data_IF_719629181214
#
_entry.id   IF_719629181214
#
_cell.length_a   1.000
_cell.length_b   1.000
_cell.length_c   1.000
_cell.angle_alpha   90.00
_cell.angle_beta   90.00
_cell.angle_gamma   90.00
#
_symmetry.space_group_name_H-M   'P 1'
#
loop_
_entity.id
_entity.type
_entity.pdbx_description
1 polymer ?
#
# COMPACT_ATOMS: atom_id res chain seq x y z
N UNK A 1 1.62 -23.06 4.28
CA UNK A 1 1.75 -21.75 4.65
C UNK A 1 1.15 -20.76 3.32
N UNK A 2 0.39 -19.90 3.47
CA UNK A 2 0.28 -19.22 1.75
C UNK A 2 1.50 -18.48 1.63
N UNK A 3 1.79 -19.29 0.24
CA UNK A 3 2.80 -18.98 -0.70
C UNK A 3 2.93 -17.10 -0.82
N UNK A 4 1.38 -16.43 -0.41
CA UNK A 4 1.35 -14.76 -0.93
C UNK A 4 0.62 -14.33 0.60
N UNK A 5 1.16 -13.43 0.45
CA UNK A 5 0.66 -11.97 1.54
C UNK A 5 0.10 -10.53 1.46
N UNK A 6 -0.42 -9.83 2.08
CA UNK A 6 -0.03 -8.52 2.01
C UNK A 6 0.69 -7.74 2.89
N UNK A 7 1.49 -6.74 2.66
CA UNK A 7 1.96 -5.97 3.52
C UNK A 7 1.78 -4.35 3.57
N UNK A 8 2.19 -4.08 5.05
CA UNK A 8 1.75 -2.50 4.53
C UNK A 8 2.75 -1.99 4.32
N UNK A 9 2.87 -0.54 3.85
CA UNK A 9 3.38 0.64 3.67
C UNK A 9 3.22 1.61 4.22
N UNK A 10 4.28 2.08 5.10
CA UNK A 10 4.21 3.63 5.82
C UNK A 10 5.00 4.43 5.06
N UNK A 11 4.70 5.30 6.01
CA UNK A 11 5.61 6.61 5.85
C UNK A 11 5.45 7.25 4.86
N UNK A 12 4.02 7.11 3.77
CA UNK A 12 3.91 8.17 2.76
C UNK A 12 3.64 9.95 3.02
N UNK A 13 3.56 9.89 4.53
CA UNK A 13 3.59 11.50 4.83
C UNK A 13 4.83 12.16 4.84
N UNK A 14 6.08 11.27 4.64
CA UNK A 14 7.47 11.82 4.25
C UNK A 14 7.73 12.27 3.33
N UNK A 15 8.95 13.06 2.77
CA UNK A 15 8.80 13.29 1.30
C UNK A 15 10.03 12.22 0.94
N UNK A 16 10.44 12.22 -0.04
CA UNK A 16 11.82 11.33 -0.58
C UNK A 16 13.22 12.33 -0.55
N UNK A 17 14.22 11.55 -0.75
CA UNK A 17 15.75 12.46 -0.26
C UNK A 17 15.58 13.58 -1.93
N UNK A 18 14.81 13.09 -2.83
CA UNK A 18 14.62 13.78 -4.07
C UNK A 18 13.73 15.14 -4.20
N UNK A 19 12.80 15.21 -2.98
CA UNK A 19 12.03 16.25 -2.94
C UNK A 19 10.99 15.23 -3.30
N UNK A 20 10.69 14.31 -3.93
CA UNK A 20 9.59 13.59 -4.42
C UNK A 20 8.59 13.15 -3.53
N UNK A 21 7.00 13.32 -3.82
CA UNK A 21 6.00 13.24 -2.81
C UNK A 21 5.93 11.86 -2.84
N UNK A 22 5.42 10.70 -1.83
CA UNK A 22 5.45 9.89 -1.58
C UNK A 22 3.71 9.67 -1.90
N UNK A 23 3.03 10.20 -1.41
CA UNK A 23 1.66 10.10 -1.24
C UNK A 23 1.22 10.03 -2.25
N UNK A 24 1.81 11.19 -3.25
CA UNK A 24 1.05 11.43 -4.75
C UNK A 24 1.71 10.15 -5.56
N UNK A 25 2.92 9.86 -5.82
CA UNK A 25 3.25 8.53 -6.24
C UNK A 25 2.12 7.74 -5.96
N UNK A 26 1.85 7.15 -4.67
CA UNK A 26 0.94 6.30 -4.39
C UNK A 26 -0.39 6.26 -4.84
N UNK A 27 -0.90 7.58 -5.15
CA UNK A 27 -2.38 7.80 -6.24
C UNK A 27 -1.96 7.77 -7.57
N UNK A 28 -0.71 7.29 -7.94
CA UNK A 28 -0.45 7.22 -9.39
C UNK A 28 -0.13 5.80 -9.72
N UNK A 29 -0.42 4.94 -8.35
CA UNK A 29 -0.29 3.34 -8.84
C UNK A 29 -2.02 2.67 -9.30
N UNK A 30 -1.56 1.71 -9.68
CA UNK A 30 -3.28 1.07 -9.86
C UNK A 30 -3.02 -0.39 -9.41
N UNK A 31 -4.09 -0.89 -8.73
CA UNK A 31 -3.66 -2.26 -8.82
C UNK A 31 -3.21 -3.50 -9.31
N UNK A 32 -2.25 -3.46 -9.09
CA UNK A 32 -1.58 -4.68 -9.89
C UNK A 32 -0.02 -4.19 -10.48
N UNK A 33 0.05 -2.96 -10.20
CA UNK A 33 1.40 -2.50 -10.64
C UNK A 33 2.70 -2.68 -9.70
N UNK A 34 3.64 -3.77 -10.68
CA UNK A 34 4.87 -3.92 -10.15
C UNK A 34 5.57 -3.01 -9.17
N UNK A 35 5.77 -3.88 -7.83
CA UNK A 35 6.56 -2.95 -7.29
C UNK A 35 7.78 -3.12 -6.80
N UNK A 36 8.90 -2.69 -6.18
CA UNK A 36 10.58 -3.28 -5.88
C UNK A 36 10.62 -2.96 -4.46
N UNK A 37 11.24 -4.05 -3.56
CA UNK A 37 11.01 -4.17 -2.50
C UNK A 37 12.88 -4.40 -1.88
N UNK A 38 13.53 -2.45 -1.48
CA UNK A 38 14.50 -2.76 -1.57
C UNK A 38 15.89 -2.92 -0.01
N UNK A 39 16.01 -3.55 0.75
CA UNK A 39 16.82 -3.29 1.80
C UNK A 39 17.69 -2.45 2.11
N UNK A 40 17.45 -1.72 2.91
CA UNK A 40 18.40 -0.48 3.17
C UNK A 40 19.13 -0.93 4.94
N UNK A 41 20.20 -1.81 4.47
CA UNK A 41 21.11 -2.56 5.88
C UNK A 41 21.77 -1.18 6.55
N UNK A 42 22.17 -0.05 5.76
CA UNK A 42 22.53 0.88 6.65
C UNK A 42 21.47 2.30 6.68
N UNK A 43 20.18 1.95 6.87
CA UNK A 43 19.35 2.78 7.26
C UNK A 43 19.92 3.30 8.68
N UNK A 44 19.85 4.74 8.87
CA UNK A 44 20.31 4.83 10.44
C UNK A 44 19.16 4.74 11.45
N UNK A 45 17.90 5.04 10.81
CA UNK A 45 16.68 4.53 12.15
C UNK A 45 16.45 3.00 11.99
N UNK A 46 16.43 2.48 11.09
CA UNK A 46 16.40 0.85 11.05
C UNK A 46 17.14 -0.14 10.30
N UNK A 47 17.71 -0.65 10.90
CA UNK A 47 18.69 -1.43 9.67
C UNK A 47 18.08 -2.94 8.90
N UNK A 48 16.92 -2.82 9.09
CA UNK A 48 15.79 -3.66 8.67
C UNK A 48 15.13 -2.96 7.77
N UNK A 49 15.34 -1.92 7.94
CA UNK A 49 14.00 -1.15 6.94
C UNK A 49 14.24 -1.40 5.25
N UNK A 50 13.15 -2.20 4.91
CA UNK A 50 12.70 -2.29 3.57
C UNK A 50 12.22 -1.14 2.93
N UNK A 51 12.82 -0.67 1.62
CA UNK A 51 12.10 0.54 0.94
C UNK A 51 11.06 0.01 -0.23
N UNK A 52 10.22 0.48 -0.34
CA UNK A 52 9.14 0.29 -1.65
C UNK A 52 9.31 1.10 -2.53
N UNK A 53 9.48 1.01 -3.75
CA UNK A 53 9.37 1.66 -4.95
C UNK A 53 8.60 1.35 -6.01
N UNK A 54 7.91 1.99 -6.59
CA UNK A 54 6.55 2.26 -7.97
C UNK A 54 7.77 1.70 -8.93
N UNK A 55 6.78 0.96 -9.92
CA UNK A 55 7.32 0.64 -11.46
C UNK A 55 7.82 2.02 -12.36
N UNK A 56 7.87 3.21 -11.41
CA UNK A 56 8.28 4.37 -11.93
C UNK A 56 9.83 4.43 -11.36
N UNK A 57 10.18 4.03 -10.33
CA UNK A 57 11.24 3.85 -9.68
C UNK A 57 11.39 5.30 -8.38
N UNK A 58 9.70 5.48 -8.34
CA UNK A 58 9.66 6.00 -7.22
C UNK A 58 9.20 5.76 -5.64
N UNK A 59 10.20 6.13 -4.68
CA UNK A 59 9.56 5.58 -3.65
C UNK A 59 8.41 5.75 -3.16
N UNK A 60 7.58 4.81 -2.60
CA UNK A 60 6.21 4.92 -1.73
C UNK A 60 5.95 4.48 -0.86
N UNK A 61 7.41 4.44 0.10
CA UNK A 61 7.10 4.54 1.62
C UNK A 61 8.12 2.85 2.04
N UNK A 62 8.21 2.44 2.66
CA UNK A 62 8.50 1.20 3.96
C UNK A 62 7.78 0.28 4.37
N UNK A 63 8.02 -1.10 3.98
CA UNK A 63 7.61 -2.07 4.83
C UNK A 63 7.52 -1.90 5.98
N UNK A 64 6.62 -2.16 7.37
CA UNK A 64 6.09 -2.14 8.51
C UNK A 64 7.51 -2.37 9.06
N UNK A 65 8.39 -1.91 10.19
CA UNK A 65 9.63 -2.13 10.89
C UNK A 65 9.07 -4.09 11.70
N UNK A 66 7.92 -4.27 11.96
CA UNK A 66 7.17 -5.23 12.33
C UNK A 66 7.62 -6.36 11.66
N UNK A 67 7.28 -6.14 10.35
CA UNK A 67 7.10 -7.14 9.07
C UNK A 67 8.95 -7.33 8.17
N UNK A 68 9.27 -6.05 8.18
CA UNK A 68 10.66 -5.82 7.44
C UNK A 68 11.96 -7.10 8.05
N UNK A 69 12.24 -7.40 8.96
CA UNK A 69 13.09 -8.17 9.51
C UNK A 69 12.69 -9.43 8.64
N UNK A 70 11.21 -10.27 8.72
CA UNK A 70 10.92 -11.13 8.63
C UNK A 70 11.20 -11.57 6.91
N UNK A 71 10.93 -10.29 6.08
CA UNK A 71 10.99 -10.28 4.68
C UNK A 71 12.74 -10.44 4.21
N UNK A 72 13.03 -8.98 4.70
CA UNK A 72 14.89 -9.30 4.77
C UNK A 72 15.28 -10.92 4.57
N UNK A 73 15.08 -11.63 6.12
CA UNK A 73 15.19 -12.92 5.90
C UNK A 73 14.91 -13.78 4.70
N UNK A 74 13.96 -13.44 4.02
CA UNK A 74 13.34 -14.42 3.15
C UNK A 74 14.05 -14.25 1.96
N UNK A 75 14.13 -12.74 1.20
CA UNK A 75 15.36 -12.16 0.24
C UNK A 75 16.87 -12.70 0.75
N UNK A 76 16.87 -12.51 1.90
CA UNK A 76 18.25 -13.16 2.10
C UNK A 76 18.70 -14.82 2.09
N UNK A 77 17.87 -15.70 2.05
CA UNK A 77 17.45 -17.22 2.12
C UNK A 77 17.29 -17.11 0.43
N UNK A 78 17.27 -16.01 -0.39
CA UNK A 78 16.86 -16.38 -1.73
C UNK A 78 15.72 -16.48 -2.23
N UNK A 79 14.46 -16.30 -1.30
CA UNK A 79 13.45 -16.48 -2.08
C UNK A 79 13.45 -15.56 -3.40
N UNK A 80 12.28 -16.02 -4.06
CA UNK A 80 12.22 -15.43 -5.08
C UNK A 80 11.30 -14.08 -5.49
N UNK A 81 11.11 -13.14 -4.68
CA UNK A 81 10.34 -12.04 -4.54
C UNK A 81 9.46 -11.56 -5.24
N UNK A 82 8.22 -11.60 -5.53
CA UNK A 82 7.47 -11.00 -6.39
C UNK A 82 6.32 -9.82 -5.91
N UNK A 83 6.41 -8.35 -6.35
CA UNK A 83 5.78 -7.80 -5.35
C UNK A 83 4.55 -6.84 -6.53
N UNK A 84 3.14 -6.29 -5.96
CA UNK A 84 2.38 -5.78 -6.99
C UNK A 84 2.14 -4.84 -5.43
N UNK A 85 1.66 -3.40 -6.23
CA UNK A 85 0.78 -2.66 -5.43
C UNK A 85 -0.53 -3.30 -5.41
N UNK A 86 -1.17 -3.30 -4.28
CA UNK A 86 -2.68 -3.78 -4.29
C UNK A 86 -3.78 -2.74 -3.95
N UNK A 87 -3.52 -1.71 -3.47
CA UNK A 87 -3.98 -0.30 -2.96
C UNK A 87 -3.61 0.54 -1.77
N UNK A 88 -4.19 1.79 -2.09
CA UNK A 88 -3.66 3.06 -1.00
C UNK A 88 -4.52 2.72 -0.15
N UNK A 89 -4.32 3.41 0.61
CA UNK A 89 -4.52 3.60 2.33
C UNK A 89 -4.41 4.44 2.83
N UNK A 90 -4.91 5.39 4.27
CA UNK A 90 -4.88 6.44 4.38
C UNK A 90 -3.90 6.88 5.17
N UNK A 91 -2.57 5.71 5.38
CA UNK A 91 -1.38 6.14 5.82
C UNK A 91 -0.31 5.85 5.04
N UNK A 92 -0.71 4.74 3.49
CA UNK A 92 0.35 4.58 2.65
C UNK A 92 -0.37 4.16 1.58
N UNK A 93 0.57 2.55 1.70
CA UNK A 93 -0.29 1.39 0.57
C UNK A 93 -0.41 0.22 1.62
N UNK A 94 -0.90 -0.33 0.97
CA UNK A 94 -0.99 -2.17 0.76
C UNK A 94 -0.53 -2.73 -0.22
N UNK A 95 0.69 -3.85 -0.13
CA UNK A 95 1.50 -4.58 -1.48
C UNK A 95 0.91 -5.97 -1.59
N UNK A 96 0.64 -6.71 -2.31
CA UNK A 96 1.04 -7.68 -2.39
C UNK A 96 2.36 -8.64 -2.92
N UNK A 97 2.64 -9.40 -2.12
CA UNK A 97 3.97 -10.09 -2.30
C UNK A 97 3.40 -11.63 -2.39
N UNK A 98 4.37 -12.44 -3.43
CA UNK A 98 4.52 -13.65 -3.17
C UNK A 98 5.98 -13.90 -3.06
N UNK A 99 6.03 -15.12 -2.31
CA UNK A 99 8.17 -15.78 -2.12
C UNK A 99 8.36 -16.43 -3.41
N UNK A 100 7.53 -17.20 -4.30
CA UNK A 100 8.12 -18.27 -4.80
C UNK A 100 8.19 -18.12 -6.47
N UNK A 101 8.41 -16.74 -6.80
CA UNK A 101 8.63 -15.62 -7.80
C UNK A 101 7.65 -16.24 -9.17
N UNK A 102 6.29 -15.96 -8.16
CA UNK A 102 5.01 -16.34 -9.45
C UNK A 102 4.77 -14.69 -8.65
N UNK A 103 3.68 -14.31 -10.05
CA UNK A 103 3.14 -12.33 -9.90
C UNK A 103 1.90 -12.67 -8.88
N UNK A 104 2.04 -11.53 -7.83
CA UNK A 104 0.88 -12.50 -6.82
C UNK A 104 -0.31 -11.69 -6.84
N UNK A 105 -1.52 -12.53 -6.74
CA UNK A 105 -2.90 -12.63 -7.37
C UNK A 105 -3.18 -11.52 -6.24
N UNK A 106 -4.13 -10.30 -6.54
CA UNK A 106 -4.82 -9.67 -5.90
C UNK A 106 -5.90 -10.26 -5.55
N UNK A 107 -6.25 -9.98 -3.75
CA UNK A 107 -7.21 -10.68 -3.43
C UNK A 107 -8.81 -9.70 -4.39
N UNK A 108 -9.85 -10.15 -3.96
CA UNK A 108 -10.53 -9.64 -4.71
C UNK A 108 -11.17 -7.98 -3.94
N UNK A 109 -11.57 -7.05 -4.30
CA UNK A 109 -11.75 -5.88 -3.77
C UNK A 109 -12.72 -6.03 -2.69
N UNK A 110 -12.61 -6.35 -1.31
CA UNK A 110 -13.44 -5.76 -0.45
C UNK A 110 -14.26 -4.90 -0.53
N UNK A 111 -15.88 -5.13 -1.60
CA UNK A 111 -16.60 -4.32 -1.55
C UNK A 111 -16.71 -3.27 0.20
N UNK A 112 -16.58 -1.96 -0.18
CA UNK A 112 -16.76 -1.41 1.54
C UNK A 112 -17.79 -1.83 2.48
N UNK A 113 -17.22 -2.05 3.56
CA UNK A 113 -17.97 -2.84 4.41
C UNK A 113 -19.02 -1.18 4.86
N UNK A 114 -20.09 -1.00 3.95
CA UNK A 114 -21.58 -0.46 4.47
C UNK A 114 -21.30 0.99 4.60
N UNK A 115 -21.28 1.89 3.46
CA UNK A 115 -22.52 2.64 3.25
C UNK A 115 -24.09 1.92 2.91
N UNK A 116 -24.09 1.02 2.71
CA UNK A 116 -25.35 0.17 2.44
C UNK A 116 -26.09 -0.41 4.11
N UNK A 117 -25.23 -0.37 4.85
CA UNK A 117 -25.66 -0.46 6.27
C UNK A 117 -25.84 0.91 7.11
N UNK A 118 -25.38 2.14 6.43
CA UNK A 118 -25.83 3.26 7.05
C UNK A 118 -27.61 3.28 7.29
N UNK A 119 -27.60 3.26 8.61
CA UNK A 119 -29.48 3.54 8.83
C UNK A 119 -29.71 4.72 7.94
N UNK A 120 -30.77 4.79 7.61
CA UNK A 120 -31.25 6.45 7.52
C UNK A 120 -31.32 6.89 8.16
N UNK A 121 -30.33 8.66 8.38
CA UNK A 121 -30.47 9.33 9.43
C UNK A 121 -31.79 9.54 9.57
N UNK A 122 -32.60 8.91 10.86
CA UNK A 122 -33.44 9.21 11.77
C UNK A 122 -33.75 10.67 11.97
N UNK A 123 -32.56 11.49 12.37
CA UNK A 123 -32.52 12.99 12.47
C UNK A 123 -33.51 13.46 12.37
N UNK A 124 -34.26 13.40 10.88
CA UNK A 124 -35.46 13.85 10.06
C UNK A 124 -34.74 15.41 9.50
N UNK A 125 -32.88 14.99 9.30
CA UNK A 125 -32.75 16.47 8.45
C UNK A 125 -33.01 15.97 7.11
N UNK A 126 -34.00 16.41 6.70
CA UNK A 126 -33.80 16.27 4.85
C UNK A 126 -33.58 17.56 4.10
N UNK A 127 -32.65 17.79 3.44
CA UNK A 127 -31.84 19.07 2.33
C UNK A 127 -33.09 19.77 2.09
N UNK A 128 -33.56 21.11 2.30
CA UNK A 128 -34.63 21.28 1.79
C UNK A 128 -34.35 21.31 0.08
N UNK A 129 -35.69 20.88 -0.84
CA UNK A 129 -36.02 21.01 -2.57
C UNK A 129 -35.35 22.35 -2.82
N UNK A 130 -34.24 22.25 -3.47
CA UNK A 130 -33.44 23.47 -4.37
C UNK A 130 -34.31 23.61 -5.74
N UNK A 131 -35.23 24.18 -6.13
CA UNK A 131 -35.75 24.68 -7.25
C UNK A 131 -34.49 24.87 -8.46
N UNK A 132 -34.85 24.10 -9.69
CA UNK A 132 -33.94 24.36 -10.56
C UNK A 132 -33.98 25.90 -10.76
N UNK A 133 -32.66 26.78 -11.11
CA UNK A 133 -32.76 28.28 -11.76
C UNK A 133 -32.81 28.19 -13.06
N UNK A 134 -33.64 29.25 -13.24
CA UNK A 134 -34.52 29.52 -15.05
C UNK A 134 -33.28 30.38 -15.28
#
# INVERSE_FOLDING_TARGET
MPSELSLAVVGAAHANADGSNRRFEILLCAPGDPVELRPEPSNNADPHAIAVFSSRGVQIGYVTAERAPWIGSKMSAGADLRAVFQRAIDFGALVRVNLEGEDPILPSARKPRDEANREPDESGFWPDYIPPDD
#
